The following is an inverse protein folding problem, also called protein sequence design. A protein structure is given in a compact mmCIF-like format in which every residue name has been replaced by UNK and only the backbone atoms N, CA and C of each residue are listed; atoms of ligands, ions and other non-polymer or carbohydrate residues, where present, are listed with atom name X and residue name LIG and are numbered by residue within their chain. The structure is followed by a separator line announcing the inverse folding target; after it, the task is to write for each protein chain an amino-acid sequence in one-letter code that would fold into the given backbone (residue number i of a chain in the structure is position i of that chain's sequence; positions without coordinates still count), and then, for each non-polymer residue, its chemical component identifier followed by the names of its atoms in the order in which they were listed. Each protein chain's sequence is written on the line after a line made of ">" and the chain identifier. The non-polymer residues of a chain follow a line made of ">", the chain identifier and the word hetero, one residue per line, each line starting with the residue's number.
data_IF_296339870883
#
_entry.id   IF_296339870883
#
_cell.length_a   1.000
_cell.length_b   1.000
_cell.length_c   1.000
_cell.angle_alpha   90.00
_cell.angle_beta   90.00
_cell.angle_gamma   90.00
#
_symmetry.space_group_name_H-M   'P 1'
#
loop_
_entity.id
_entity.type
_entity.pdbx_description
1 polymer ?
#
# COMPACT_ATOMS: atom_id res chain seq x y z
N UNK A 1 -13.72 -18.70 -5.75
CA UNK A 1 -13.77 -16.63 -7.01
C UNK A 1 -12.28 -16.27 -6.14
N UNK A 2 -11.04 -16.79 -6.22
CA UNK A 2 -9.69 -15.29 -5.60
C UNK A 2 -10.60 -14.65 -7.24
N UNK A 3 -11.08 -13.34 -6.63
CA UNK A 3 -11.39 -12.16 -7.32
C UNK A 3 -9.70 -11.42 -7.18
N UNK A 4 -9.17 -11.71 -8.50
CA UNK A 4 -7.55 -12.01 -8.32
C UNK A 4 -6.73 -10.63 -7.78
N UNK A 5 -6.13 -10.67 -7.17
CA UNK A 5 -5.50 -9.89 -5.39
C UNK A 5 -4.74 -9.00 -6.74
N UNK A 6 -4.75 -9.44 -7.83
CA UNK A 6 -3.84 -8.22 -9.20
C UNK A 6 -4.85 -7.06 -9.31
N UNK A 7 -6.24 -7.54 -9.47
CA UNK A 7 -7.32 -6.73 -9.93
C UNK A 7 -7.58 -5.58 -8.96
N UNK A 8 -7.38 -6.29 -7.97
CA UNK A 8 -8.04 -5.22 -6.65
C UNK A 8 -6.71 -4.18 -6.27
N UNK A 9 -5.19 -4.78 -6.24
CA UNK A 9 -4.14 -3.71 -6.31
C UNK A 9 -4.32 -2.49 -7.55
N UNK A 10 -4.36 -3.21 -8.74
CA UNK A 10 -4.50 -1.93 -10.21
C UNK A 10 -5.65 -1.50 -10.06
N UNK A 11 -6.81 -1.70 -9.37
CA UNK A 11 -7.50 -0.63 -9.03
C UNK A 11 -7.40 0.37 -7.96
N UNK A 12 -6.54 -0.08 -6.89
CA UNK A 12 -6.03 0.51 -5.74
C UNK A 12 -5.12 1.79 -6.10
N UNK A 13 -3.85 1.05 -7.44
CA UNK A 13 -3.18 1.91 -8.15
C UNK A 13 -3.93 3.14 -8.90
N UNK A 14 -4.78 2.72 -9.47
CA UNK A 14 -5.53 3.85 -10.56
C UNK A 14 -6.64 5.05 -9.46
N UNK A 15 -7.02 4.46 -8.46
CA UNK A 15 -7.44 5.37 -7.74
C UNK A 15 -6.83 6.46 -7.17
N UNK A 16 -5.17 6.33 -6.60
CA UNK A 16 -4.36 6.88 -6.61
C UNK A 16 -3.73 8.02 -8.09
N UNK A 17 -4.19 7.35 -8.92
CA UNK A 17 -3.97 8.13 -10.27
C UNK A 17 -2.90 7.50 -11.17
N UNK A 18 -2.47 6.26 -10.74
CA UNK A 18 -1.34 5.59 -11.18
C UNK A 18 -1.79 4.89 -12.14
N UNK A 19 -1.64 4.36 -13.61
CA UNK A 19 -1.77 3.28 -14.63
C UNK A 19 -0.57 2.71 -14.69
N UNK A 20 -0.79 1.31 -14.92
CA UNK A 20 -0.03 0.14 -14.66
C UNK A 20 0.84 0.12 -16.41
N UNK A 21 2.02 0.10 -16.19
CA UNK A 21 3.11 0.02 -17.68
C UNK A 21 3.56 -1.06 -17.92
N UNK A 22 4.17 -1.43 -18.98
CA UNK A 22 4.81 -2.66 -19.04
C UNK A 22 5.79 -3.10 -17.73
N UNK A 23 6.06 -4.25 -17.57
CA UNK A 23 6.95 -4.80 -16.51
C UNK A 23 6.22 -4.84 -15.00
N UNK A 24 5.48 -3.61 -15.20
CA UNK A 24 4.59 -3.23 -13.58
C UNK A 24 3.97 -4.81 -12.68
N UNK A 25 3.91 -5.69 -13.95
CA UNK A 25 2.71 -6.72 -13.27
C UNK A 25 4.40 -7.62 -13.05
N UNK A 26 5.18 -8.01 -13.16
CA UNK A 26 6.07 -9.00 -12.48
C UNK A 26 6.91 -7.84 -10.87
N UNK A 27 6.85 -6.75 -11.28
CA UNK A 27 6.98 -6.28 -9.79
C UNK A 27 6.45 -6.09 -8.83
N UNK A 28 4.95 -6.09 -9.22
CA UNK A 28 3.84 -6.20 -8.08
C UNK A 28 3.81 -7.64 -7.87
N UNK A 29 3.79 -8.67 -8.93
CA UNK A 29 4.19 -10.19 -8.34
C UNK A 29 5.01 -10.57 -7.18
N UNK A 30 6.31 -9.91 -7.65
CA UNK A 30 7.31 -9.74 -6.97
C UNK A 30 7.14 -9.43 -5.25
N UNK A 31 6.59 -8.34 -5.22
CA UNK A 31 6.40 -7.88 -4.08
C UNK A 31 5.37 -8.19 -3.07
N UNK A 32 4.18 -8.93 -3.70
CA UNK A 32 2.97 -9.69 -3.16
C UNK A 32 3.66 -10.98 -2.77
N UNK A 33 4.89 -11.40 -3.52
CA UNK A 33 5.66 -12.57 -2.69
C UNK A 33 6.26 -12.27 -1.67
N UNK A 34 6.81 -10.77 -1.71
CA UNK A 34 7.71 -10.90 -0.68
C UNK A 34 6.73 -10.14 0.59
N UNK A 35 5.78 -9.25 0.28
CA UNK A 35 4.80 -8.92 1.39
C UNK A 35 4.40 -10.45 1.88
N UNK A 36 3.34 -11.31 1.47
CA UNK A 36 2.84 -12.17 1.53
C UNK A 36 4.30 -13.13 2.44
N UNK A 37 5.70 -13.51 2.32
CA UNK A 37 6.48 -13.84 3.65
C UNK A 37 6.74 -13.17 4.46
N UNK A 38 6.71 -11.77 4.46
CA UNK A 38 6.77 -11.01 5.50
C UNK A 38 5.93 -11.09 6.82
N UNK A 39 4.63 -11.49 6.48
CA UNK A 39 3.28 -10.85 7.12
C UNK A 39 3.44 -12.77 7.45
N UNK A 40 3.67 -13.47 6.71
CA UNK A 40 3.55 -15.16 7.43
C UNK A 40 4.90 -15.35 8.40
N UNK A 41 5.84 -15.14 8.07
CA UNK A 41 7.02 -14.65 9.13
C UNK A 41 7.23 -14.04 10.29
N UNK A 42 6.26 -13.26 10.29
CA UNK A 42 6.14 -12.13 11.47
C UNK A 42 5.30 -12.84 12.32
N UNK A 43 3.79 -13.33 11.89
CA UNK A 43 2.79 -13.70 12.37
C UNK A 43 2.85 -15.57 12.91
N UNK A 44 4.29 -16.17 12.28
CA UNK A 44 4.51 -17.33 12.15
C UNK A 44 3.67 -18.25 11.65
N UNK A 45 2.95 -18.00 10.51
CA UNK A 45 1.35 -18.52 9.89
C UNK A 45 1.72 -18.86 8.75
N UNK A 46 1.67 -19.94 8.17
CA UNK A 46 1.41 -20.62 6.66
C UNK A 46 1.23 -20.33 5.58
N UNK A 47 -0.52 -19.74 6.04
CA UNK A 47 -1.18 -19.41 4.72
C UNK A 47 -1.94 -17.82 5.19
N UNK A 48 -2.02 -16.68 4.34
CA UNK A 48 -2.38 -15.66 4.44
C UNK A 48 -3.95 -15.84 5.12
N UNK A 49 -4.49 -14.98 6.02
CA UNK A 49 -5.68 -14.93 6.90
C UNK A 49 -6.41 -13.91 5.13
N UNK A 50 -7.90 -14.30 4.99
CA UNK A 50 -8.59 -13.20 4.18
C UNK A 50 -8.60 -12.31 4.74
N UNK A 51 -9.07 -12.07 6.17
CA UNK A 51 -9.03 -11.03 7.12
C UNK A 51 -8.45 -9.82 6.17
N UNK A 52 -7.01 -10.52 6.04
CA UNK A 52 -5.70 -9.17 5.90
C UNK A 52 -5.68 -8.73 4.89
N UNK A 53 -6.87 -9.52 3.62
CA UNK A 53 -7.04 -8.91 2.10
C UNK A 53 -6.45 -7.73 1.92
N UNK A 54 -7.23 -6.76 2.47
CA UNK A 54 -7.16 -4.94 1.99
C UNK A 54 -5.83 -4.85 2.33
N UNK A 55 -5.00 -5.16 3.61
CA UNK A 55 -4.01 -4.61 4.45
C UNK A 55 -2.85 -4.94 3.51
N UNK A 56 -3.17 -6.24 3.13
CA UNK A 56 -2.11 -7.01 1.78
C UNK A 56 -2.01 -6.47 0.56
N UNK A 57 -3.23 -5.88 0.53
CA UNK A 57 -3.55 -4.80 -1.04
C UNK A 57 -2.53 -3.41 -0.51
N UNK A 58 -2.82 -3.13 0.46
CA UNK A 58 -2.49 -1.75 0.64
C UNK A 58 -0.96 -1.57 0.91
N UNK A 59 -0.25 -2.53 1.53
CA UNK A 59 1.28 -3.20 1.70
C UNK A 59 1.58 -3.03 0.93
N UNK A 60 1.05 -3.84 -0.25
CA UNK A 60 2.13 -3.82 -2.03
C UNK A 60 2.01 -2.67 -2.72
N UNK A 61 0.68 -1.82 -2.71
CA UNK A 61 0.60 -0.49 -3.54
C UNK A 61 1.49 0.48 -2.62
N UNK A 62 1.74 0.54 -1.46
CA UNK A 62 2.88 1.14 -0.76
C UNK A 62 4.38 0.48 -1.37
N UNK A 63 4.67 -0.26 -1.07
CA UNK A 63 6.13 -1.09 -1.33
C UNK A 63 6.33 -0.67 -3.11
N UNK A 64 5.20 -1.41 -3.54
CA UNK A 64 4.98 -0.35 -5.21
C UNK A 64 5.88 0.64 -5.90
N UNK A 65 5.03 1.50 -5.33
CA UNK A 65 4.98 2.92 -5.51
C UNK A 65 6.53 3.40 -4.77
N UNK A 66 6.49 2.93 -3.81
CA UNK A 66 7.99 3.87 -3.00
C UNK A 66 8.95 2.89 -3.58
N UNK A 67 8.99 1.89 -4.34
CA UNK A 67 10.34 1.07 -5.10
C UNK A 67 10.13 2.03 -6.51
N UNK A 68 9.32 2.21 -6.69
CA UNK A 68 8.97 2.88 -8.45
C UNK A 68 9.75 4.24 -8.42
N UNK A 69 9.11 5.04 -7.12
CA UNK A 69 10.23 6.08 -6.77
C UNK A 69 11.19 5.99 -6.86
N UNK A 70 12.52 5.17 -6.08
CA UNK A 70 13.59 4.59 -5.46
C UNK A 70 14.28 4.79 -7.20
N UNK A 71 13.93 3.43 -7.78
CA UNK A 71 14.00 3.84 -9.28
C UNK A 71 14.38 4.97 -10.52
N UNK A 72 13.41 5.80 -9.59
CA UNK A 72 13.43 7.10 -10.69
C UNK A 72 11.93 7.00 -11.92
N UNK A 73 11.28 5.65 -11.43
CA UNK A 73 10.63 5.41 -12.58
C UNK A 73 8.84 6.01 -12.06
N UNK A 74 8.68 6.73 -11.16
CA UNK A 74 7.50 7.31 -10.50
C UNK A 74 7.52 8.63 -10.83
N UNK A 75 6.67 9.59 -12.00
CA UNK A 75 6.13 10.62 -12.16
C UNK A 75 5.52 11.36 -10.41
N UNK A 76 5.85 11.62 -9.49
CA UNK A 76 5.37 12.13 -8.14
C UNK A 76 3.99 12.93 -8.88
N UNK A 77 4.57 13.81 -9.30
CA UNK A 77 3.12 14.88 -9.80
C UNK A 77 1.65 14.61 -10.55
N UNK A 78 2.22 12.64 -11.07
CA UNK A 78 1.01 12.41 -11.57
C UNK A 78 0.57 11.63 -10.49
N UNK A 79 0.61 11.69 -9.21
CA UNK A 79 -0.14 11.22 -8.49
C UNK A 79 -1.38 12.42 -7.85
N UNK A 80 -2.83 11.20 -7.41
CA UNK A 80 -3.95 12.23 -7.45
C UNK A 80 -3.71 12.05 -5.63
N UNK A 81 -3.09 13.19 -5.31
CA UNK A 81 -3.55 13.41 -3.83
C UNK A 81 -4.84 13.92 -3.35
N UNK A 82 -5.38 14.30 -4.14
CA UNK A 82 -7.06 15.20 -3.44
C UNK A 82 -7.50 14.01 -3.53
N UNK A 83 -7.63 12.75 -3.99
CA UNK A 83 -8.21 11.34 -4.15
C UNK A 83 -7.71 10.54 -2.99
N UNK A 84 -6.22 10.55 -2.68
CA UNK A 84 -5.65 9.71 -1.44
C UNK A 84 -6.31 10.45 -0.22
N UNK A 85 -6.22 12.03 -0.14
CA UNK A 85 -6.74 12.47 1.07
C UNK A 85 -8.31 12.46 1.50
N UNK A 86 -9.23 11.93 -0.08
CA UNK A 86 -10.61 11.09 0.69
C UNK A 86 -10.38 10.07 0.88
N UNK A 87 -10.25 9.31 0.32
CA UNK A 87 -9.67 7.79 0.44
C UNK A 87 -9.23 7.21 1.71
N UNK A 88 -8.50 8.11 2.49
CA UNK A 88 -8.27 7.97 3.96
C UNK A 88 -8.80 8.38 4.74
N UNK A 89 -9.54 9.82 4.35
CA UNK A 89 -10.66 10.45 5.56
C UNK A 89 -12.08 9.49 5.78
N UNK A 90 -12.10 8.53 4.55
CA UNK A 90 -13.52 7.57 4.54
C UNK A 90 -12.84 6.30 5.61
N UNK A 91 -11.78 5.91 5.79
CA UNK A 91 -11.08 4.47 6.02
C UNK A 91 -11.01 4.70 7.81
N UNK A 92 -11.19 5.45 8.31
CA UNK A 92 -11.73 4.92 9.76
C UNK A 92 -10.41 5.87 10.26
N UNK A 93 -9.55 6.96 10.01
CA UNK A 93 -9.01 7.66 10.59
C UNK A 93 -8.51 9.16 10.01
N UNK A 94 -8.81 9.65 10.45
CA UNK A 94 -8.61 11.11 9.68
C UNK A 94 -7.13 11.36 10.53
N UNK A 95 -6.27 10.81 9.61
CA UNK A 95 -4.87 11.24 9.58
C UNK A 95 -5.15 12.31 9.08
N UNK A 96 -5.01 13.30 10.21
CA UNK A 96 -4.75 14.96 9.93
C UNK A 96 -3.53 14.95 9.26
N UNK A 97 -3.62 14.59 7.41
CA UNK A 97 -2.87 15.34 6.79
C UNK A 97 -3.56 16.66 6.62
N UNK A 98 -2.69 17.53 7.55
CA UNK A 98 -2.65 18.88 7.78
C UNK A 98 -3.32 19.73 6.24
N UNK A 99 -4.30 19.54 5.99
CA UNK A 99 -5.11 20.27 5.38
C UNK A 99 -4.43 21.83 5.74
N UNK A 100 -3.88 22.46 5.30
CA UNK A 100 -3.37 23.96 5.96
C UNK A 100 -2.36 24.60 4.77
N UNK A 101 -2.37 24.48 3.86
CA UNK A 101 -2.14 26.15 3.39
C UNK A 101 -0.35 25.47 2.54
N UNK A 102 -0.38 24.96 1.64
CA UNK A 102 0.88 25.43 1.24
C UNK A 102 2.43 24.56 0.68
N UNK A 103 2.12 24.08 2.65
CA UNK A 103 3.71 24.00 2.93
C UNK A 103 4.25 22.62 2.49
N UNK A 104 3.70 21.37 2.40
CA UNK A 104 4.19 20.57 1.67
C UNK A 104 4.45 20.12 0.03
N UNK A 105 5.22 19.71 0.54
CA UNK A 105 6.20 19.51 -1.33
C UNK A 105 5.53 18.25 -1.47
N UNK A 106 5.45 17.99 -3.22
CA UNK A 106 4.83 16.82 -3.84
C UNK A 106 5.51 15.39 -3.11
N UNK A 107 6.14 15.38 -3.14
CA UNK A 107 7.16 14.73 -1.86
C UNK A 107 7.27 13.98 -0.59
N UNK A 108 6.79 15.36 0.14
CA UNK A 108 6.16 14.81 1.81
C UNK A 108 5.25 14.41 1.48
N UNK A 109 3.90 14.53 0.75
CA UNK A 109 3.00 14.25 0.40
C UNK A 109 2.68 12.42 0.74
N UNK A 110 3.76 12.49 -1.14
CA UNK A 110 3.90 10.98 -1.29
C UNK A 110 4.79 10.23 -0.60
N UNK A 111 5.41 10.67 0.13
CA UNK A 111 6.49 9.94 1.37
C UNK A 111 5.39 9.27 2.90
N UNK A 112 4.44 10.15 2.84
CA UNK A 112 3.37 10.30 3.74
C UNK A 112 2.00 8.95 3.70
N UNK A 113 2.15 9.33 2.33
CA UNK A 113 0.65 8.51 1.71
C UNK A 113 1.53 6.78 2.05
N UNK A 114 2.80 6.84 1.00
CA UNK A 114 4.16 5.41 1.35
C UNK A 114 3.73 5.07 2.81
N UNK A 115 4.02 6.00 3.93
CA UNK A 115 3.97 5.54 5.09
C UNK A 115 2.76 4.93 5.48
N UNK A 116 1.73 5.94 5.49
CA UNK A 116 0.37 4.86 5.53
C UNK A 116 0.18 4.09 4.84
N UNK A 117 0.38 3.37 4.27
CA UNK A 117 -0.30 2.33 3.26
C UNK A 117 0.99 0.97 3.72
N UNK A 118 1.91 1.80 4.37
CA UNK A 118 2.69 0.54 4.87
C UNK A 118 3.08 0.47 6.39
N UNK A 119 1.65 1.21 6.85
CA UNK A 119 1.98 0.92 8.50
C UNK A 119 0.27 1.11 8.99
N UNK A 120 -0.35 1.50 8.24
CA UNK A 120 -2.11 1.28 8.93
C UNK A 120 -2.18 0.05 9.88
N UNK A 121 -1.97 -1.18 8.61
CA UNK A 121 -2.77 -2.34 8.90
C UNK A 121 -1.61 -2.95 9.84
N UNK A 122 -0.81 -3.05 10.65
CA UNK A 122 0.66 -3.32 11.39
C UNK A 122 -0.27 -3.77 12.77
N UNK A 123 -1.40 -2.94 13.37
CA UNK A 123 -1.58 -3.56 14.47
C UNK A 123 -2.88 -4.91 14.50
N UNK A 124 -3.33 -4.66 13.17
CA UNK A 124 -4.39 -6.21 12.40
C UNK A 124 -3.62 -6.71 12.29
N UNK A 125 -2.06 -7.36 11.84
CA UNK A 125 -1.20 -8.20 11.41
C UNK A 125 -1.09 -8.93 13.17
N UNK A 126 -0.44 -7.97 13.84
CA UNK A 126 -0.17 -8.43 14.67
C UNK A 126 -1.41 -9.43 15.69
N UNK A 127 -2.54 -9.13 15.48
CA UNK A 127 -3.37 -10.35 16.15
C UNK A 127 -3.70 -11.62 15.70
N UNK A 128 -3.01 -11.83 14.54
CA UNK A 128 -3.32 -13.47 14.08
C UNK A 128 -1.29 -13.95 14.12
N UNK A 129 -0.64 -13.18 15.35
CA UNK A 129 0.97 -13.65 15.30
C UNK A 129 0.66 -15.03 16.45
N UNK A 130 1.03 -16.26 16.42
CA UNK A 130 1.09 -16.88 16.87
C UNK A 130 2.65 -17.23 17.05
N UNK A 131 2.46 -17.81 19.03
CA UNK A 131 4.11 -17.72 19.62
C UNK A 131 5.11 -19.08 19.05
N UNK A 132 6.14 -18.77 18.87
CA UNK A 132 6.91 -20.21 18.44
C UNK A 132 7.97 -19.96 19.74
N UNK A 133 8.54 -20.65 19.92
CA UNK A 133 9.71 -21.33 20.92
C UNK A 133 10.53 -22.29 20.13
#
# INVERSE_FOLDING_TARGET
>A
MENNLIDEIEKRLESFGYILKDGDKWLIDFIREKIENIIKLDCNIKTMPIELKEIEVDMIVGEFLFTKKNMGQLDIESINFEAVEKSISEGDTKVDFAIGSGSQTPEQRFDSLVAYLTTYGKNKILTFRCLRW
#
